data_IF_275947936718
#
_entry.id   IF_275947936718
#
_cell.length_a   1.000
_cell.length_b   1.000
_cell.length_c   1.000
_cell.angle_alpha   90.00
_cell.angle_beta   90.00
_cell.angle_gamma   90.00
#
_symmetry.space_group_name_H-M   'P 1'
#
loop_
_entity.id
_entity.type
_entity.pdbx_description
1 polymer ?
#
# COMPACT_ATOMS: atom_id res chain seq x y z
N UNK A 1 -41.19 -10.94 -23.59
CA UNK A 1 -40.34 -11.24 -23.42
C UNK A 1 -39.53 -9.59 -23.88
N UNK A 2 -39.33 -8.99 -22.49
CA UNK A 2 -39.26 -7.58 -22.15
C UNK A 2 -38.02 -7.35 -22.45
N UNK A 3 -37.46 -6.17 -23.66
CA UNK A 3 -36.04 -5.77 -23.72
C UNK A 3 -35.56 -4.60 -22.94
N UNK A 4 -35.41 -4.94 -21.90
CA UNK A 4 -35.02 -3.88 -21.05
C UNK A 4 -33.65 -3.37 -21.83
N UNK A 5 -32.95 -2.82 -22.74
CA UNK A 5 -32.51 -2.22 -23.37
C UNK A 5 -32.15 -0.68 -22.31
N UNK A 6 -31.55 -0.85 -21.00
CA UNK A 6 -30.85 0.54 -20.69
C UNK A 6 -30.20 0.91 -21.17
N UNK A 7 -30.59 1.90 -21.99
CA UNK A 7 -29.46 3.15 -22.76
C UNK A 7 -28.98 3.53 -22.14
N UNK A 8 -27.62 3.54 -21.83
CA UNK A 8 -26.26 3.91 -21.27
C UNK A 8 -26.42 5.24 -20.99
N UNK A 9 -26.32 6.28 -20.31
CA UNK A 9 -26.01 8.09 -20.41
C UNK A 9 -24.88 8.54 -21.15
N UNK A 10 -25.02 9.87 -22.22
CA UNK A 10 -24.11 9.91 -22.69
C UNK A 10 -22.41 9.86 -21.69
N UNK A 11 -22.94 10.65 -20.81
CA UNK A 11 -21.63 10.47 -19.69
C UNK A 11 -21.40 8.70 -19.65
N UNK A 12 -21.82 8.11 -19.47
CA UNK A 12 -21.57 6.43 -18.92
C UNK A 12 -20.47 5.87 -20.20
N UNK A 13 -21.10 6.45 -21.31
CA UNK A 13 -20.25 5.96 -22.27
C UNK A 13 -19.34 6.16 -22.58
N UNK A 14 -18.56 7.99 -22.38
CA UNK A 14 -17.72 8.69 -22.51
C UNK A 14 -17.17 7.90 -21.06
N UNK A 15 -17.15 7.61 -20.01
CA UNK A 15 -16.74 7.42 -18.69
C UNK A 15 -15.66 6.25 -19.49
N UNK A 16 -16.50 5.01 -20.33
CA UNK A 16 -16.10 3.90 -20.55
C UNK A 16 -15.08 4.21 -22.06
N UNK A 17 -15.38 4.89 -22.74
CA UNK A 17 -14.26 5.35 -23.71
C UNK A 17 -13.21 5.66 -23.16
N UNK A 18 -13.25 7.20 -21.66
CA UNK A 18 -11.87 7.33 -21.26
C UNK A 18 -11.13 6.40 -20.24
N UNK A 19 -11.56 4.97 -20.02
CA UNK A 19 -10.77 4.05 -19.32
C UNK A 19 -9.06 3.50 -19.73
N UNK A 20 -8.32 4.21 -19.31
CA UNK A 20 -7.09 3.63 -19.65
C UNK A 20 -6.96 2.32 -19.66
N UNK A 21 -7.63 1.41 -19.21
CA UNK A 21 -7.28 -0.21 -19.03
C UNK A 21 -8.04 -0.83 -20.32
N UNK A 22 -8.99 -0.29 -20.88
CA UNK A 22 -9.54 -0.63 -22.28
C UNK A 22 -9.19 0.38 -23.49
N UNK A 23 -7.94 1.03 -23.60
CA UNK A 23 -7.87 1.54 -24.55
C UNK A 23 -6.50 0.81 -25.28
N UNK A 24 -6.79 0.28 -25.83
CA UNK A 24 -6.32 -0.19 -27.33
C UNK A 24 -5.13 0.59 -28.60
N UNK A 25 -4.09 0.93 -28.37
CA UNK A 25 -3.11 1.54 -28.98
C UNK A 25 -2.62 0.86 -30.18
N UNK A 26 -2.09 1.59 -31.20
CA UNK A 26 -1.13 0.58 -32.27
C UNK A 26 0.14 1.17 -32.71
N UNK A 27 1.01 0.17 -31.97
CA UNK A 27 2.48 0.53 -31.73
C UNK A 27 3.19 -0.16 -32.50
N UNK A 28 4.03 0.14 -33.27
CA UNK A 28 5.08 -0.44 -34.16
C UNK A 28 4.32 -1.97 -35.15
N UNK A 29 2.70 -1.70 -35.63
CA UNK A 29 2.01 -2.43 -36.08
C UNK A 29 1.57 -3.47 -35.40
N UNK A 30 1.06 -3.25 -33.86
CA UNK A 30 0.97 -4.18 -32.62
C UNK A 30 -0.28 -3.26 -32.04
N UNK A 31 -1.30 -3.94 -32.39
CA UNK A 31 -2.64 -3.50 -31.09
C UNK A 31 -1.70 -4.28 -29.77
N UNK A 32 -1.25 -3.30 -28.76
CA UNK A 32 -1.56 -3.41 -27.08
C UNK A 32 -2.11 -2.28 -26.16
N UNK A 33 -2.64 -2.83 -25.43
CA UNK A 33 -3.26 -2.30 -24.38
C UNK A 33 -2.54 -1.15 -23.61
N UNK A 34 -2.76 0.24 -23.27
CA UNK A 34 -2.33 1.47 -23.07
C UNK A 34 -1.86 1.22 -22.00
N UNK A 35 -2.26 0.41 -20.84
CA UNK A 35 -1.95 -0.21 -19.23
C UNK A 35 -0.85 -0.86 -19.28
N UNK A 36 -0.75 -1.81 -20.90
CA UNK A 36 0.92 -2.47 -20.89
C UNK A 36 1.97 -1.36 -21.13
N UNK A 37 1.86 -0.36 -21.38
CA UNK A 37 2.94 0.70 -22.50
C UNK A 37 3.47 1.65 -20.96
N UNK A 38 2.60 2.09 -19.99
CA UNK A 38 2.48 3.01 -19.27
C UNK A 38 2.38 2.05 -17.49
N UNK A 39 3.42 1.29 -17.34
CA UNK A 39 3.29 1.12 -15.67
C UNK A 39 2.97 2.25 -15.00
N UNK A 40 2.38 1.96 -13.92
CA UNK A 40 1.95 3.23 -13.12
C UNK A 40 3.47 3.42 -11.81
N UNK A 41 3.20 5.00 -12.46
CA UNK A 41 4.03 5.47 -11.69
C UNK A 41 4.59 4.99 -9.86
N UNK A 42 3.49 4.72 -9.42
CA UNK A 42 3.83 4.38 -7.97
C UNK A 42 3.16 3.04 -7.52
N UNK A 43 4.05 1.80 -7.33
CA UNK A 43 3.94 0.98 -6.42
C UNK A 43 3.36 1.29 -5.25
N UNK A 44 1.97 0.64 -4.91
CA UNK A 44 1.46 0.72 -3.61
C UNK A 44 2.11 -0.18 -2.84
N UNK A 45 3.36 0.65 -2.04
CA UNK A 45 4.18 -0.66 -1.42
C UNK A 45 3.25 -0.17 0.51
N UNK A 46 2.86 -1.56 0.48
CA UNK A 46 2.11 -2.21 1.61
C UNK A 46 2.89 -2.47 3.01
N UNK A 47 2.52 -1.57 4.04
CA UNK A 47 3.85 -1.80 5.07
C UNK A 47 4.11 -3.03 5.73
N UNK A 48 3.22 -4.10 5.82
CA UNK A 48 3.18 -5.70 5.71
C UNK A 48 4.29 -6.26 4.46
N UNK A 49 4.43 -5.82 4.09
CA UNK A 49 5.78 -6.53 2.67
C UNK A 49 7.12 -5.67 3.30
N UNK A 50 7.11 -4.87 3.43
CA UNK A 50 8.50 -3.61 3.75
C UNK A 50 9.22 -3.16 5.02
N UNK A 51 8.19 -3.80 6.41
CA UNK A 51 8.92 -4.20 7.75
C UNK A 51 9.31 -5.56 7.97
N UNK A 52 10.54 -5.84 8.33
CA UNK A 52 10.58 -6.86 8.98
C UNK A 52 10.20 -6.97 10.12
N UNK A 53 9.24 -8.00 10.46
CA UNK A 53 8.99 -8.56 11.71
C UNK A 53 9.36 -8.01 12.83
N UNK A 54 9.69 -7.52 13.64
CA UNK A 54 10.70 -7.15 14.97
C UNK A 54 9.95 -8.13 15.94
N UNK A 55 10.64 -8.81 16.16
CA UNK A 55 10.25 -9.53 17.55
C UNK A 55 10.83 -8.77 18.91
N UNK A 56 9.58 -8.94 19.82
CA UNK A 56 10.25 -8.32 20.82
C UNK A 56 11.23 -8.97 21.80
N UNK A 57 11.48 -10.56 20.99
CA UNK A 57 12.87 -11.32 21.80
C UNK A 57 14.27 -11.02 21.13
N UNK A 58 13.89 -10.38 20.06
CA UNK A 58 15.82 -9.89 19.23
C UNK A 58 16.08 -8.95 19.70
N UNK A 59 15.33 -8.34 20.48
CA UNK A 59 15.87 -7.11 21.55
C UNK A 59 16.53 -7.53 22.31
N UNK A 60 18.16 -7.00 22.33
CA UNK A 60 18.89 -7.50 23.94
C UNK A 60 18.78 -6.54 24.87
N UNK A 61 18.59 -8.00 26.16
CA UNK A 61 18.35 -7.51 27.52
C UNK A 61 19.30 -6.18 27.87
N UNK A 62 18.54 -5.49 28.98
CA UNK A 62 19.24 -4.02 29.49
C UNK A 62 20.47 -4.41 29.98
N UNK A 63 21.11 -3.83 29.59
CA UNK A 63 22.72 -3.77 30.43
C UNK A 63 22.74 -3.84 31.88
N UNK A 64 23.71 -4.23 32.52
CA UNK A 64 23.77 -4.02 34.13
C UNK A 64 23.75 -2.97 34.75
N UNK A 65 24.36 -2.36 33.88
CA UNK A 65 24.61 -0.58 34.73
C UNK A 65 23.30 0.57 34.22
N UNK A 66 22.67 0.04 33.12
CA UNK A 66 21.41 0.16 32.85
C UNK A 66 20.17 -0.02 33.61
N UNK A 67 20.34 -1.40 34.30
CA UNK A 67 19.50 -2.27 35.51
C UNK A 67 19.72 -1.66 36.94
N UNK A 68 20.77 -0.97 37.23
CA UNK A 68 20.47 -0.41 38.25
C UNK A 68 20.80 0.99 38.31
N UNK A 69 20.52 1.53 37.50
CA UNK A 69 20.26 3.08 37.44
C UNK A 69 18.65 3.14 37.26
N UNK A 70 18.45 2.25 36.72
CA UNK A 70 16.56 1.89 36.63
C UNK A 70 16.37 1.66 38.55
N UNK A 71 16.78 0.98 39.41
CA UNK A 71 16.45 0.44 40.13
C UNK A 71 16.67 1.51 41.53
N UNK A 72 17.50 2.20 41.16
CA UNK A 72 18.12 3.39 42.04
C UNK A 72 17.17 4.44 41.75
N UNK A 73 16.50 4.82 40.55
CA UNK A 73 15.60 5.67 40.41
C UNK A 73 14.37 5.25 41.06
N UNK A 74 14.02 3.85 40.69
CA UNK A 74 12.48 3.75 41.13
C UNK A 74 12.48 3.58 42.88
N UNK A 75 14.03 3.16 43.51
CA UNK A 75 13.79 3.10 45.10
C UNK A 75 13.89 4.92 45.74
N UNK A 76 14.51 5.96 44.85
CA UNK A 76 14.17 6.95 44.86
C UNK A 76 12.89 7.60 45.19
N UNK A 77 12.19 7.35 44.07
CA UNK A 77 10.35 7.54 43.99
C UNK A 77 9.58 6.95 44.49
N UNK A 78 9.96 5.74 45.65
CA UNK A 78 9.30 5.06 46.59
C UNK A 78 9.34 5.66 47.97
N UNK A 79 10.38 6.25 47.89
CA UNK A 79 10.66 7.07 49.38
C UNK A 79 10.82 8.33 49.52
N UNK A 80 9.90 8.85 48.41
CA UNK A 80 8.98 10.42 48.82
C UNK A 80 7.43 9.92 48.76
#
# INVERSE_FOLDING_TARGET
MSDNSQKLTQEQKDAENFNPDNLIVNIGGKSVPFSSINKPHHAIVHPKEHHAPIDAKDFPDLEPEAKEREAKLAAAKKSE
#
